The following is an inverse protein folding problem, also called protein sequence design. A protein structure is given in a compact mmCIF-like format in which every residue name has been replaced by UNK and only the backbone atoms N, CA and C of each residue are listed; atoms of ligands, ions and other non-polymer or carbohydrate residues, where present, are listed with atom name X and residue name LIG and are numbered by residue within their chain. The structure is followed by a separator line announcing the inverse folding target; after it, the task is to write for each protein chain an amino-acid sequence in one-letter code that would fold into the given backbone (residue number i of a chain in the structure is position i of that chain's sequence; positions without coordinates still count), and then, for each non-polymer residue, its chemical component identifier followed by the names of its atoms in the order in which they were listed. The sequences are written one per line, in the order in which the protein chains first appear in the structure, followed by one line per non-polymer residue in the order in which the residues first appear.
data_IF_972223240276
#
_entry.id   IF_972223240276
#
_cell.length_a   1.000
_cell.length_b   1.000
_cell.length_c   1.000
_cell.angle_alpha   90.00
_cell.angle_beta   90.00
_cell.angle_gamma   90.00
#
_symmetry.space_group_name_H-M   'P 1'
#
loop_
_entity.id
_entity.type
_entity.pdbx_description
1 polymer ?
#
# COMPACT_ATOMS: atom_id res chain seq x y z
N UNK A 1 15.73 5.79 7.84
CA UNK A 1 14.87 5.53 7.47
C UNK A 1 14.23 5.60 6.46
N UNK A 2 15.18 5.37 5.41
CA UNK A 2 15.30 5.91 3.95
C UNK A 2 14.88 4.19 3.01
N UNK A 3 14.65 3.18 3.95
CA UNK A 3 14.03 1.40 3.14
C UNK A 3 12.74 1.65 3.10
N UNK A 4 11.99 2.22 3.58
CA UNK A 4 10.25 1.80 3.45
C UNK A 4 10.10 2.88 1.98
N UNK A 5 9.75 2.42 1.04
CA UNK A 5 8.61 3.19 0.37
C UNK A 5 7.83 3.89 0.37
N UNK A 6 7.31 5.12 -0.39
CA UNK A 6 6.25 5.79 -0.35
C UNK A 6 5.18 4.59 -0.84
N UNK A 7 4.03 5.30 -0.58
CA UNK A 7 2.72 4.62 -0.73
C UNK A 7 2.06 4.16 -1.62
N UNK A 8 2.57 5.06 -2.92
CA UNK A 8 2.41 4.51 -4.64
C UNK A 8 2.96 3.15 -4.56
N UNK A 9 4.60 3.57 -4.75
CA UNK A 9 5.65 2.46 -4.55
C UNK A 9 5.13 1.29 -3.62
N UNK A 10 4.95 1.40 -2.38
CA UNK A 10 4.37 -0.03 -1.65
C UNK A 10 2.69 -0.37 -2.03
N UNK A 11 2.16 0.04 -3.07
CA UNK A 11 1.04 -0.40 -3.56
C UNK A 11 1.08 -1.32 -4.88
N UNK A 12 2.43 -0.46 -5.58
CA UNK A 12 2.74 -1.28 -6.12
C UNK A 12 3.26 -2.76 -6.26
N UNK A 13 3.90 -2.58 -5.06
CA UNK A 13 4.52 -3.91 -4.41
C UNK A 13 3.44 -4.60 -4.24
N UNK A 14 2.58 -4.49 -3.35
CA UNK A 14 1.19 -5.35 -2.83
C UNK A 14 0.81 -6.07 -4.12
N UNK A 15 0.75 -5.32 -5.44
CA UNK A 15 -0.21 -5.32 -6.91
C UNK A 15 0.69 -6.86 -7.50
N UNK A 16 2.36 -6.38 -7.47
CA UNK A 16 3.33 -7.62 -8.22
C UNK A 16 3.11 -8.37 -7.18
N UNK A 17 2.56 -8.50 -5.68
CA UNK A 17 2.83 -9.88 -5.01
C UNK A 17 1.47 -10.43 -5.45
N UNK A 18 0.76 -10.20 -6.47
CA UNK A 18 -0.67 -10.78 -6.80
C UNK A 18 -1.98 -10.58 -6.11
N UNK A 19 -1.91 -9.14 -5.44
CA UNK A 19 -3.21 -8.62 -4.72
C UNK A 19 -4.16 -7.59 -5.73
N UNK A 20 -5.75 -8.43 -6.66
CA UNK A 20 -5.76 -7.71 -7.00
C UNK A 20 -6.74 -6.57 -5.88
N UNK A 21 -7.71 -5.45 -6.67
CA UNK A 21 -8.24 -4.38 -6.21
C UNK A 21 -7.43 -3.64 -4.70
N UNK A 22 -6.24 -3.87 -5.27
CA UNK A 22 -5.14 -3.26 -3.64
C UNK A 22 -5.33 -1.69 -4.12
N UNK A 23 -5.50 -1.15 -2.93
CA UNK A 23 -6.12 0.68 -2.17
C UNK A 23 -5.00 0.38 -0.65
N UNK A 24 -4.53 2.07 -1.28
CA UNK A 24 -4.45 2.73 0.35
C UNK A 24 -5.52 3.74 0.82
N UNK A 25 -5.86 4.03 2.33
CA UNK A 25 -6.27 4.98 2.16
C UNK A 25 -5.42 5.41 3.70
N UNK A 26 -4.85 6.37 4.26
CA UNK A 26 -4.40 7.58 4.54
C UNK A 26 -5.11 7.79 5.94
N UNK A 27 -4.77 7.78 7.22
CA UNK A 27 -5.04 7.55 8.88
C UNK A 27 -4.55 8.86 9.26
N UNK A 28 -4.69 9.64 10.27
CA UNK A 28 -4.05 10.74 10.98
C UNK A 28 -3.74 11.59 10.36
N UNK A 29 -4.29 12.43 9.40
CA UNK A 29 -3.43 13.14 8.30
C UNK A 29 -2.25 12.97 7.24
N UNK A 30 -2.20 11.52 7.24
CA UNK A 30 -1.33 10.79 6.27
C UNK A 30 -0.27 10.41 7.49
N UNK A 31 -0.13 10.49 8.63
CA UNK A 31 0.85 9.67 9.48
C UNK A 31 0.91 8.28 9.37
N UNK A 32 -0.02 7.61 8.87
CA UNK A 32 -0.52 6.39 8.69
C UNK A 32 -1.23 5.60 7.69
N UNK A 33 -0.79 4.83 6.80
CA UNK A 33 -1.83 4.08 6.06
C UNK A 33 -2.03 2.67 5.54
N UNK A 34 -3.10 2.39 5.51
CA UNK A 34 -3.38 0.92 5.52
C UNK A 34 -3.55 0.89 4.12
N UNK A 35 -2.55 -0.48 3.66
CA UNK A 35 -3.00 -1.16 2.52
C UNK A 35 -3.81 -2.07 2.65
N UNK A 36 -4.76 -2.57 1.54
CA UNK A 36 -5.83 -3.37 1.29
C UNK A 36 -5.96 -3.87 0.25
N UNK A 37 -6.19 -5.46 -0.43
CA UNK A 37 -6.45 -6.03 -1.68
C UNK A 37 -6.88 -7.36 -1.37
N UNK A 38 -7.36 -8.35 -2.16
CA UNK A 38 -8.13 -9.44 -2.59
C UNK A 38 -6.51 -10.18 -3.57
N UNK A 39 -6.84 -11.56 -2.41
CA UNK A 39 -5.61 -12.56 -3.24
C UNK A 39 -6.74 -13.12 -3.64
N UNK A 40 -7.60 -13.75 -5.13
CA UNK A 40 -7.57 -14.41 -5.81
C UNK A 40 -6.71 -15.58 -5.99
#
# INVERSE_FOLDING_TARGET
IRNFPDQETFLGMVRAAGFEQAKYRNLSMGIAALHSGWKL
#
